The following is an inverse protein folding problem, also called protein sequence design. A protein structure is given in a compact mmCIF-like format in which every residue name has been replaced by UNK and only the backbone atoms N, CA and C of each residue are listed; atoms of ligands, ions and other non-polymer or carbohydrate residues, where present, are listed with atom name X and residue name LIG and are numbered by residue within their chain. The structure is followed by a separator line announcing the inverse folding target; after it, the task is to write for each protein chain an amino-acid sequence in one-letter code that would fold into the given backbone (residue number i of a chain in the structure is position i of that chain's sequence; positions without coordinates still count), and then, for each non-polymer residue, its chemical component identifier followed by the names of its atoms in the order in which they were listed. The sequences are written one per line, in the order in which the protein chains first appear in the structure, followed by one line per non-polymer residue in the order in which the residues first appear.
data_IF_251428499562
#
_entry.id   IF_251428499562
#
_cell.length_a   1.000
_cell.length_b   1.000
_cell.length_c   1.000
_cell.angle_alpha   90.00
_cell.angle_beta   90.00
_cell.angle_gamma   90.00
#
_symmetry.space_group_name_H-M   'P 1'
#
loop_
_entity.id
_entity.type
_entity.pdbx_description
1 polymer ?
#
# COMPACT_ATOMS: atom_id res chain seq x y z
N UNK A 1 95.82 6.60 -20.93
CA UNK A 1 96.55 5.99 -19.87
C UNK A 1 95.41 4.79 -19.63
N UNK A 2 96.03 3.07 -20.65
CA UNK A 2 95.74 2.24 -19.92
C UNK A 2 95.09 1.63 -18.41
N UNK A 3 94.16 0.55 -18.19
CA UNK A 3 94.57 -0.56 -17.49
C UNK A 3 93.38 -1.48 -17.50
N UNK A 4 93.28 -2.49 -17.66
CA UNK A 4 93.28 -3.98 -17.03
C UNK A 4 91.27 -4.62 -17.31
N UNK A 5 91.30 -5.14 -18.27
CA UNK A 5 90.09 -6.14 -18.17
C UNK A 5 90.32 -7.41 -16.74
N UNK A 6 89.33 -7.83 -17.10
CA UNK A 6 88.95 -9.16 -16.48
C UNK A 6 88.20 -10.04 -16.81
N UNK A 7 88.40 -11.56 -17.17
CA UNK A 7 87.32 -12.46 -17.88
C UNK A 7 86.71 -13.24 -16.80
N UNK A 8 85.84 -13.72 -17.50
CA UNK A 8 85.31 -15.21 -17.28
C UNK A 8 84.37 -15.53 -18.06
N UNK A 9 84.25 -16.45 -18.80
CA UNK A 9 83.50 -17.67 -19.28
C UNK A 9 81.89 -17.63 -19.10
N UNK A 10 81.55 -18.33 -20.23
CA UNK A 10 80.03 -19.08 -21.29
C UNK A 10 79.89 -20.29 -19.74
N UNK A 11 78.84 -20.86 -19.98
CA UNK A 11 77.79 -21.94 -21.04
C UNK A 11 76.50 -21.25 -21.87
N UNK A 12 76.34 -22.09 -22.75
CA UNK A 12 74.96 -22.40 -23.21
C UNK A 12 73.83 -23.54 -22.36
N UNK A 13 72.77 -22.50 -22.88
CA UNK A 13 71.68 -23.52 -22.84
C UNK A 13 70.43 -23.37 -23.57
N UNK A 14 69.34 -23.92 -24.42
CA UNK A 14 68.47 -24.79 -24.44
C UNK A 14 67.04 -23.69 -25.05
N UNK A 15 67.41 -23.74 -26.64
CA UNK A 15 65.87 -24.47 -27.27
C UNK A 15 65.10 -25.19 -26.72
N UNK A 16 64.06 -24.30 -26.41
CA UNK A 16 62.43 -25.09 -26.05
C UNK A 16 61.52 -24.67 -27.23
N UNK A 17 61.13 -25.43 -27.67
CA UNK A 17 59.62 -25.85 -28.87
C UNK A 17 58.53 -25.82 -27.93
N UNK A 18 57.54 -24.24 -27.83
CA UNK A 18 56.45 -24.49 -27.05
C UNK A 18 55.18 -25.68 -27.99
N UNK A 19 55.31 -26.76 -27.75
CA UNK A 19 54.29 -27.83 -28.28
C UNK A 19 53.44 -28.57 -27.51
N UNK A 20 52.29 -28.45 -27.03
CA UNK A 20 50.96 -29.02 -26.56
C UNK A 20 51.47 -28.78 -24.86
N UNK A 21 50.32 -28.08 -24.35
CA UNK A 21 49.78 -27.67 -23.14
C UNK A 21 48.53 -27.11 -23.13
N UNK A 22 46.73 -27.17 -23.10
CA UNK A 22 46.55 -28.18 -22.09
C UNK A 22 45.23 -28.51 -22.90
N UNK A 23 44.50 -29.68 -23.03
CA UNK A 23 42.93 -30.31 -23.43
C UNK A 23 42.50 -29.88 -22.23
N UNK A 24 43.25 -30.16 -21.06
CA UNK A 24 42.28 -30.92 -19.70
C UNK A 24 41.96 -29.82 -18.62
N UNK A 25 42.42 -28.86 -18.88
CA UNK A 25 41.58 -27.88 -18.45
C UNK A 25 40.78 -26.75 -18.66
N UNK A 26 40.71 -27.05 -19.69
CA UNK A 26 39.80 -25.92 -20.65
C UNK A 26 38.45 -27.01 -20.81
N UNK A 27 38.43 -28.36 -20.03
CA UNK A 27 37.25 -29.14 -20.12
C UNK A 27 36.71 -29.14 -18.91
N UNK A 28 37.91 -29.07 -18.04
CA UNK A 28 37.44 -28.72 -16.31
C UNK A 28 36.73 -27.51 -15.92
N UNK A 29 37.31 -26.66 -16.23
CA UNK A 29 36.64 -24.99 -16.46
C UNK A 29 35.16 -24.99 -17.12
N UNK A 30 35.32 -26.01 -18.23
CA UNK A 30 33.83 -25.65 -18.84
C UNK A 30 32.99 -26.48 -17.83
N UNK A 31 33.33 -27.73 -17.49
CA UNK A 31 32.11 -28.81 -16.18
C UNK A 31 31.99 -27.90 -15.28
N UNK A 32 32.98 -26.88 -14.71
CA UNK A 32 32.94 -26.14 -13.65
C UNK A 32 31.43 -25.25 -13.96
N UNK A 33 31.49 -24.66 -15.35
CA UNK A 33 30.94 -23.30 -15.34
C UNK A 33 29.80 -23.95 -15.89
N UNK A 34 29.66 -25.17 -16.51
CA UNK A 34 28.11 -26.27 -17.02
C UNK A 34 27.29 -26.42 -15.18
N UNK A 35 28.11 -26.61 -14.07
CA UNK A 35 28.05 -26.94 -13.18
C UNK A 35 27.54 -25.84 -12.45
N UNK A 36 27.64 -24.82 -12.64
CA UNK A 36 27.69 -23.26 -11.73
C UNK A 36 26.16 -22.74 -12.50
N UNK A 37 25.88 -23.24 -13.91
CA UNK A 37 24.95 -22.62 -14.97
C UNK A 37 23.45 -23.67 -14.44
N UNK A 38 23.83 -24.76 -14.26
CA UNK A 38 22.83 -25.57 -14.01
C UNK A 38 22.30 -25.49 -12.58
N UNK A 39 23.20 -25.40 -11.52
CA UNK A 39 22.98 -24.81 -9.99
C UNK A 39 21.98 -23.23 -10.30
N UNK A 40 22.40 -22.40 -11.05
CA UNK A 40 21.27 -21.03 -10.88
C UNK A 40 20.44 -21.50 -11.40
N UNK A 41 20.29 -21.92 -12.51
CA UNK A 41 19.00 -22.75 -13.37
C UNK A 41 18.06 -23.52 -12.42
N UNK A 42 18.68 -24.28 -11.56
CA UNK A 42 17.69 -25.25 -10.55
C UNK A 42 17.44 -23.96 -9.48
N UNK A 43 18.09 -23.51 -9.15
CA UNK A 43 17.40 -22.72 -7.79
C UNK A 43 16.86 -21.52 -8.59
N UNK A 44 17.09 -21.28 -9.82
CA UNK A 44 15.89 -20.52 -10.64
C UNK A 44 14.88 -20.92 -10.93
N UNK A 45 14.49 -21.86 -11.05
CA UNK A 45 13.59 -22.60 -11.40
C UNK A 45 12.70 -22.97 -10.15
N UNK A 46 13.22 -23.55 -9.03
CA UNK A 46 12.93 -23.32 -7.50
C UNK A 46 12.47 -22.46 -7.03
N UNK A 47 12.86 -21.15 -6.87
CA UNK A 47 12.74 -20.09 -7.26
C UNK A 47 11.58 -19.40 -7.77
N UNK A 48 11.06 -19.38 -9.12
CA UNK A 48 10.33 -19.36 -9.92
C UNK A 48 9.12 -19.83 -10.06
N UNK A 49 9.38 -21.21 -9.54
CA UNK A 49 8.06 -22.32 -9.07
C UNK A 49 7.46 -22.20 -7.40
N UNK A 50 8.74 -21.81 -7.04
CA UNK A 50 7.62 -20.98 -5.22
C UNK A 50 7.34 -19.82 -5.90
N UNK A 51 7.50 -19.38 -6.72
CA UNK A 51 6.52 -17.70 -7.10
C UNK A 51 5.03 -18.40 -7.79
N UNK A 52 4.99 -19.10 -8.24
CA UNK A 52 4.30 -19.85 -9.04
C UNK A 52 2.90 -20.77 -8.42
N UNK A 53 3.46 -20.85 -7.49
CA UNK A 53 2.63 -22.21 -6.55
C UNK A 53 1.86 -21.15 -4.99
N UNK A 54 1.97 -19.63 -5.52
CA UNK A 54 1.02 -18.67 -4.56
C UNK A 54 -0.30 -18.44 -5.45
N UNK A 55 -0.98 -18.10 -4.80
CA UNK A 55 -2.23 -18.02 -4.64
C UNK A 55 -3.49 -19.60 -5.32
N UNK A 56 -3.06 -20.19 -4.47
CA UNK A 56 -4.48 -21.36 -5.18
C UNK A 56 -5.22 -21.37 -4.01
N UNK A 57 -6.49 -20.90 -3.54
CA UNK A 57 -7.44 -21.07 -2.22
C UNK A 57 -7.73 -22.34 -2.54
N UNK A 58 -7.92 -22.99 -1.37
CA UNK A 58 -8.55 -24.56 -0.89
C UNK A 58 -9.62 -24.11 0.27
N UNK A 59 -10.99 -24.40 -0.12
CA UNK A 59 -11.67 -24.45 0.61
C UNK A 59 -11.68 -25.51 1.87
N UNK A 60 -11.95 -24.51 3.25
CA UNK A 60 -11.83 -25.50 4.34
C UNK A 60 -13.25 -25.07 5.26
N UNK A 61 -14.46 -25.75 4.85
CA UNK A 61 -15.61 -25.47 5.75
C UNK A 61 -15.47 -26.18 7.70
N UNK A 62 -16.59 -25.08 8.15
CA UNK A 62 -15.91 -25.35 9.45
C UNK A 62 -17.11 -25.20 10.32
N UNK A 63 -17.98 -26.13 10.93
CA UNK A 63 -19.41 -25.85 11.53
C UNK A 63 -19.13 -24.39 12.69
N UNK A 64 -18.17 -24.56 13.21
CA UNK A 64 -18.09 -23.20 14.28
C UNK A 64 -17.84 -22.10 13.59
N UNK A 65 -17.14 -22.23 11.93
CA UNK A 65 -17.45 -20.84 11.53
C UNK A 65 -18.48 -20.28 11.01
N UNK A 66 -19.35 -21.37 10.32
CA UNK A 66 -21.01 -21.42 9.81
C UNK A 66 -21.41 -20.84 10.68
N UNK A 67 -21.41 -21.43 12.15
CA UNK A 67 -22.13 -20.86 13.56
C UNK A 67 -21.79 -19.40 13.88
N UNK A 68 -20.68 -18.87 13.67
CA UNK A 68 -20.73 -17.77 14.07
C UNK A 68 -21.17 -16.57 12.88
N UNK A 69 -20.75 -17.21 11.12
CA UNK A 69 -21.74 -16.50 10.26
C UNK A 69 -22.92 -16.46 10.92
N UNK A 70 -23.79 -17.33 11.21
CA UNK A 70 -25.22 -16.96 11.47
C UNK A 70 -25.65 -16.31 13.11
N UNK A 71 -24.31 -16.12 13.53
CA UNK A 71 -24.30 -15.23 14.88
C UNK A 71 -24.61 -13.83 14.49
N UNK A 72 -23.41 -13.41 13.02
CA UNK A 72 -23.07 -12.26 12.80
C UNK A 72 -24.61 -11.68 12.06
N UNK A 73 -24.82 -12.20 11.17
CA UNK A 73 -25.91 -12.51 10.08
C UNK A 73 -27.02 -12.15 10.88
N UNK A 74 -27.33 -12.43 12.49
CA UNK A 74 -28.81 -12.25 13.18
C UNK A 74 -28.73 -10.77 13.86
N UNK A 75 -27.70 -10.03 14.28
CA UNK A 75 -27.44 -9.18 14.77
C UNK A 75 -28.29 -7.93 14.44
N UNK A 76 -28.45 -7.09 14.89
CA UNK A 76 -29.35 -5.63 14.43
C UNK A 76 -28.68 -4.62 13.81
N UNK A 77 -29.14 -4.49 12.71
CA UNK A 77 -28.50 -3.60 11.31
C UNK A 77 -27.39 -3.76 10.11
N UNK A 78 -27.20 -5.52 10.49
CA UNK A 78 -26.72 -6.25 9.33
C UNK A 78 -27.36 -6.86 8.55
N UNK A 79 -27.25 -6.43 7.27
CA UNK A 79 -27.74 -6.46 5.82
C UNK A 79 -26.87 -7.95 5.47
N UNK A 80 -26.00 -7.87 4.92
CA UNK A 80 -25.10 -9.43 4.31
C UNK A 80 -24.30 -9.42 5.22
N UNK A 81 -23.91 -11.12 4.98
CA UNK A 81 -22.54 -11.99 5.70
C UNK A 81 -21.89 -12.34 4.70
N UNK A 82 -20.62 -12.41 3.98
CA UNK A 82 -19.93 -13.22 3.13
C UNK A 82 -19.12 -14.03 3.90
N UNK A 83 -18.78 -15.30 3.44
CA UNK A 83 -17.73 -15.69 4.43
C UNK A 83 -16.62 -16.67 3.53
N UNK A 84 -15.30 -16.65 3.73
CA UNK A 84 -14.43 -17.77 3.23
C UNK A 84 -13.43 -18.21 3.93
N UNK A 85 -13.18 -19.68 4.14
CA UNK A 85 -12.21 -20.15 4.66
C UNK A 85 -11.48 -20.87 4.03
N UNK A 86 -10.21 -20.83 3.60
CA UNK A 86 -9.52 -21.42 2.71
C UNK A 86 -7.98 -21.48 3.27
N UNK A 87 -7.28 -22.53 2.45
CA UNK A 87 -5.43 -22.72 3.02
C UNK A 87 -4.71 -22.17 1.73
N UNK A 88 -3.73 -21.61 1.27
CA UNK A 88 -2.91 -21.21 0.39
C UNK A 88 -2.20 -22.34 -0.13
N UNK A 89 -1.83 -23.23 -0.98
CA UNK A 89 -0.30 -24.12 -1.30
C UNK A 89 0.80 -23.10 -1.59
N UNK A 90 1.88 -23.52 -0.81
CA UNK A 90 2.41 -25.05 -0.42
C UNK A 90 1.97 -25.25 1.20
N UNK A 91 2.48 -24.23 1.92
CA UNK A 91 1.70 -24.36 3.82
C UNK A 91 1.03 -24.99 4.01
N UNK A 92 -0.26 -24.86 3.41
CA UNK A 92 -1.41 -25.57 3.72
C UNK A 92 -1.13 -25.72 4.94
N UNK A 93 -1.03 -24.63 6.07
CA UNK A 93 -1.07 -25.21 7.66
C UNK A 93 -2.13 -24.77 8.66
N UNK A 94 -2.39 -23.01 8.85
CA UNK A 94 -3.29 -22.46 9.24
C UNK A 94 -4.13 -21.82 7.97
N UNK A 95 -6.44 -22.49 8.36
CA UNK A 95 -6.68 -21.97 7.71
C UNK A 95 -6.59 -20.48 7.35
N UNK A 96 -6.80 -19.20 6.77
CA UNK A 96 -7.66 -17.83 6.60
C UNK A 96 -8.92 -17.94 7.00
N UNK A 97 -9.51 -17.59 8.07
CA UNK A 97 -10.77 -17.15 7.97
C UNK A 97 -11.38 -15.41 6.88
N UNK A 98 -12.01 -15.56 6.51
CA UNK A 98 -12.26 -13.96 5.92
C UNK A 98 -14.04 -14.02 5.95
N UNK A 99 -14.44 -12.75 7.07
CA UNK A 99 -15.63 -12.60 7.03
C UNK A 99 -15.41 -11.02 6.39
N UNK A 100 -16.91 -10.90 5.24
CA UNK A 100 -17.16 -9.38 4.48
C UNK A 100 -18.71 -9.15 4.85
N UNK A 101 -18.65 -8.04 5.92
CA UNK A 101 -20.19 -7.79 6.75
C UNK A 101 -20.61 -5.96 6.08
N UNK A 102 -21.69 -6.09 5.61
CA UNK A 102 -22.89 -4.94 5.49
C UNK A 102 -23.16 -4.52 6.63
N UNK A 103 -23.54 -3.28 6.97
CA UNK A 103 -23.48 -3.26 8.58
C UNK A 103 -24.09 -1.26 8.15
N UNK A 104 -25.62 -1.29 8.80
CA UNK A 104 -26.14 0.15 9.44
C UNK A 104 -24.98 0.68 10.02
N UNK A 105 -24.82 2.09 10.02
CA UNK A 105 -24.13 3.05 11.47
C UNK A 105 -24.66 1.89 12.57
N UNK A 106 -25.87 2.58 12.85
CA UNK A 106 -26.23 2.04 14.17
C UNK A 106 -26.10 0.76 14.73
N UNK A 107 -25.66 -0.12 13.46
CA UNK A 107 -25.47 -1.64 14.02
C UNK A 107 -23.85 -2.03 14.58
N UNK A 108 -23.20 -1.12 13.78
CA UNK A 108 -21.62 -1.11 13.61
C UNK A 108 -20.72 -1.32 15.18
N UNK A 109 -21.41 -0.83 16.24
CA UNK A 109 -21.09 -1.20 17.68
C UNK A 109 -21.60 -2.35 18.14
N UNK A 110 -22.43 -2.74 17.94
CA UNK A 110 -23.02 -4.25 17.92
C UNK A 110 -22.55 -5.76 17.16
N UNK A 111 -21.92 -4.81 16.10
CA UNK A 111 -20.77 -5.96 15.23
C UNK A 111 -19.66 -5.74 15.74
N UNK A 112 -18.93 -4.91 16.39
CA UNK A 112 -17.62 -4.79 16.80
C UNK A 112 -17.44 -5.70 18.19
N UNK A 113 -18.46 -5.76 19.02
CA UNK A 113 -18.87 -5.93 20.33
C UNK A 113 -18.73 -7.60 20.16
N UNK A 114 -19.96 -8.22 19.47
CA UNK A 114 -19.90 -9.83 18.29
C UNK A 114 -18.75 -10.11 18.50
N UNK A 115 -17.84 -9.41 17.35
CA UNK A 115 -17.08 -9.76 16.53
C UNK A 115 -15.50 -10.31 18.22
N UNK A 116 -15.47 -8.82 19.04
CA UNK A 116 -14.57 -9.22 20.02
C UNK A 116 -14.87 -10.40 21.27
N UNK A 117 -15.99 -10.33 21.39
CA UNK A 117 -16.60 -11.55 22.27
C UNK A 117 -17.19 -13.15 21.77
N UNK A 118 -16.67 -13.19 20.61
CA UNK A 118 -16.85 -14.42 19.59
C UNK A 118 -16.20 -15.62 20.43
N UNK A 119 -16.81 -16.64 20.57
CA UNK A 119 -16.25 -18.07 21.26
C UNK A 119 -15.47 -18.65 20.34
N UNK A 120 -15.43 -18.28 19.08
CA UNK A 120 -14.92 -18.97 17.57
C UNK A 120 -13.20 -18.59 17.70
N UNK A 121 -12.45 -19.66 17.71
CA UNK A 121 -11.14 -19.82 18.32
C UNK A 121 -9.79 -19.37 17.45
N UNK A 122 -10.15 -19.28 16.15
CA UNK A 122 -9.74 -18.87 15.14
C UNK A 122 -9.18 -17.36 14.70
N UNK A 123 -8.28 -16.46 14.07
CA UNK A 123 -8.32 -15.67 13.85
C UNK A 123 -9.08 -15.28 12.23
N UNK A 124 -10.07 -14.49 12.28
CA UNK A 124 -10.56 -13.76 11.26
C UNK A 124 -10.31 -12.35 10.95
N UNK A 125 -10.22 -12.47 9.13
CA UNK A 125 -9.58 -10.94 9.12
C UNK A 125 -11.41 -10.61 8.50
N UNK A 126 -11.74 -9.45 8.94
CA UNK A 126 -12.58 -8.19 8.11
C UNK A 126 -12.50 -7.59 7.27
N UNK A 127 -13.96 -7.66 6.68
CA UNK A 127 -13.92 -6.41 5.33
C UNK A 127 -15.25 -5.95 6.35
N UNK A 128 -15.70 -4.60 6.99
CA UNK A 128 -16.94 -4.35 7.22
C UNK A 128 -17.19 -2.92 6.52
N UNK A 129 -17.93 -3.19 5.34
CA UNK A 129 -18.77 -1.87 4.87
C UNK A 129 -20.05 -1.62 5.29
N UNK A 130 -19.73 -0.27 5.85
CA UNK A 130 -20.75 0.60 6.91
C UNK A 130 -21.88 1.79 5.78
N UNK A 131 -22.99 1.69 6.24
CA UNK A 131 -23.61 2.27 5.30
C UNK A 131 -24.35 3.03 6.30
N UNK A 132 -24.33 4.31 6.12
CA UNK A 132 -24.95 5.58 6.77
C UNK A 132 -26.34 6.29 6.26
N UNK A 133 -27.10 7.18 7.52
CA UNK A 133 -28.05 7.59 6.88
C UNK A 133 -28.10 8.46 5.40
N UNK A 134 -26.88 9.62 5.57
CA UNK A 134 -26.50 10.38 4.52
C UNK A 134 -26.02 9.42 3.07
N UNK A 135 -26.22 7.95 3.08
CA UNK A 135 -25.76 7.69 2.32
C UNK A 135 -23.96 7.59 1.90
N UNK A 136 -23.05 7.63 3.36
CA UNK A 136 -21.95 7.92 3.19
C UNK A 136 -21.37 6.00 2.96
N UNK A 137 -20.58 5.28 2.53
CA UNK A 137 -20.48 4.05 2.36
C UNK A 137 -18.94 4.04 2.92
N UNK A 138 -18.74 3.98 4.27
CA UNK A 138 -16.93 3.71 4.84
C UNK A 138 -17.14 2.05 4.96
N UNK A 139 -15.81 2.11 4.64
CA UNK A 139 -15.24 -0.03 4.13
C UNK A 139 -14.06 0.34 5.03
N UNK A 140 -14.07 -1.05 5.65
CA UNK A 140 -12.58 -0.65 6.88
C UNK A 140 -12.57 -2.78 6.77
N UNK A 141 -11.11 -2.49 6.85
CA UNK A 141 -10.27 -3.85 6.54
C UNK A 141 -9.44 -4.29 7.59
N UNK A 142 -9.52 -5.35 8.48
CA UNK A 142 -8.32 -5.72 9.28
C UNK A 142 -7.12 -6.16 8.09
N UNK A 143 -5.88 -5.73 8.26
CA UNK A 143 -4.95 -6.25 7.32
C UNK A 143 -3.89 -7.60 7.83
N UNK A 144 -4.21 -8.54 7.25
CA UNK A 144 -2.94 -9.49 7.55
C UNK A 144 -2.01 -9.68 8.02
N UNK A 145 -1.97 -9.70 9.37
CA UNK A 145 -0.76 -9.65 10.04
C UNK A 145 -0.97 -8.18 11.59
N UNK A 146 -1.57 -7.65 11.32
CA UNK A 146 -1.88 -7.08 12.86
C UNK A 146 -2.20 -7.89 13.65
N UNK A 147 -0.96 -8.70 14.17
CA UNK A 147 -0.66 -9.39 15.26
C UNK A 147 0.85 -9.98 15.38
N UNK A 148 1.10 -8.86 16.46
CA UNK A 148 2.05 -9.15 17.57
C UNK A 148 2.47 -8.01 18.34
N UNK A 149 1.64 -7.22 18.89
CA UNK A 149 2.13 -6.45 20.36
C UNK A 149 0.38 -6.44 21.09
N UNK A 150 -0.74 -6.74 20.70
CA UNK A 150 -1.79 -6.67 21.75
C UNK A 150 -1.51 -8.22 22.68
N UNK A 151 -2.07 -8.11 23.61
CA UNK A 151 -2.00 -9.42 24.85
C UNK A 151 -2.92 -10.34 24.17
N UNK A 152 -2.53 -11.64 24.28
CA UNK A 152 -3.23 -12.67 24.13
C UNK A 152 -4.82 -12.97 24.63
N UNK A 153 -4.84 -12.04 24.97
CA UNK A 153 -6.53 -11.95 25.56
C UNK A 153 -7.12 -10.92 24.08
N UNK A 154 -6.71 -10.56 23.62
CA UNK A 154 -7.37 -9.57 22.19
C UNK A 154 -7.82 -10.16 20.70
N UNK A 155 -6.95 -11.35 20.39
CA UNK A 155 -6.39 -11.92 19.36
C UNK A 155 -7.98 -12.39 18.73
N UNK A 156 -9.03 -12.13 18.82
CA UNK A 156 -10.56 -12.35 17.99
C UNK A 156 -10.89 -11.20 17.59
N UNK A 157 -10.64 -9.78 18.60
CA UNK A 157 -11.06 -8.47 18.03
C UNK A 157 -10.37 -7.88 16.29
N UNK A 158 -11.77 -7.20 16.05
CA UNK A 158 -10.96 -6.41 14.63
C UNK A 158 -10.22 -5.52 15.20
N UNK A 159 -9.20 -4.97 14.50
CA UNK A 159 -7.57 -4.23 15.19
C UNK A 159 -7.30 -3.35 13.39
N UNK A 160 -8.14 -2.10 13.51
CA UNK A 160 -8.03 -1.63 12.26
C UNK A 160 -6.78 -0.24 12.38
N UNK A 161 -6.45 0.31 13.55
CA UNK A 161 -5.61 1.18 13.92
C UNK A 161 -6.38 2.51 14.14
N UNK A 162 -7.14 2.66 14.11
CA UNK A 162 -8.08 3.86 14.88
C UNK A 162 -9.48 3.36 15.07
N UNK A 163 -10.42 4.71 15.63
CA UNK A 163 -12.29 4.19 16.09
C UNK A 163 -12.50 4.58 14.95
N UNK A 164 -12.97 3.37 14.13
CA UNK A 164 -13.96 3.04 13.25
C UNK A 164 -15.24 3.64 13.49
N UNK A 165 -16.32 3.52 15.10
CA UNK A 165 -17.37 4.15 15.41
C UNK A 165 -17.51 5.42 15.30
N UNK A 166 -16.66 6.49 16.05
CA UNK A 166 -16.64 7.94 15.90
C UNK A 166 -15.94 8.45 14.57
N UNK A 167 -15.06 7.28 13.88
CA UNK A 167 -14.38 7.99 12.62
C UNK A 167 -15.97 7.67 11.27
N UNK A 168 -16.63 7.19 11.53
CA UNK A 168 -17.76 6.69 10.47
C UNK A 168 -18.78 7.85 10.94
N UNK A 169 -19.17 8.00 12.22
CA UNK A 169 -19.89 9.16 12.43
C UNK A 169 -19.48 10.75 11.95
N UNK A 170 -18.45 10.91 12.01
CA UNK A 170 -17.43 12.06 11.57
C UNK A 170 -18.01 12.26 9.88
N UNK A 171 -17.26 11.04 9.52
CA UNK A 171 -17.17 10.65 7.97
C UNK A 171 -19.12 11.03 7.04
N UNK A 172 -19.89 10.63 8.09
CA UNK A 172 -21.01 11.39 7.53
C UNK A 172 -21.93 12.91 7.31
N UNK A 173 -21.01 13.35 8.62
CA UNK A 173 -21.33 14.18 8.73
C UNK A 173 -21.00 15.57 7.99
N UNK A 174 -19.51 15.19 7.89
CA UNK A 174 -18.18 16.01 6.67
C UNK A 174 -18.69 15.63 5.18
N UNK A 175 -18.59 14.66 5.08
CA UNK A 175 -18.63 14.15 3.78
C UNK A 175 -20.33 13.30 3.08
N UNK A 176 -21.00 14.00 3.59
CA UNK A 176 -22.34 13.06 3.28
C UNK A 176 -21.98 12.13 1.52
N UNK A 177 -22.63 10.81 1.42
CA UNK A 177 -22.59 10.02 0.39
C UNK A 177 -21.47 9.82 -0.53
N UNK A 178 -20.27 10.09 0.28
CA UNK A 178 -18.98 9.64 -0.46
C UNK A 178 -18.56 7.95 0.35
N UNK A 179 -18.39 7.63 -0.77
CA UNK A 179 -17.47 5.97 -0.46
C UNK A 179 -16.30 5.98 0.02
N UNK A 180 -15.58 6.21 0.95
CA UNK A 180 -14.47 6.00 1.39
C UNK A 180 -14.12 4.54 2.55
N UNK A 181 -12.69 4.51 1.87
CA UNK A 181 -11.79 3.45 3.18
C UNK A 181 -10.36 4.19 3.45
N UNK A 182 -11.12 4.47 4.97
CA UNK A 182 -10.05 4.56 5.84
C UNK A 182 -9.10 3.58 5.86
N UNK A 183 -7.55 3.65 5.76
CA UNK A 183 -6.83 2.47 6.17
C UNK A 183 -5.30 3.39 6.77
N UNK A 184 -4.69 2.44 7.83
CA UNK A 184 -3.58 2.57 7.81
C UNK A 184 -2.08 1.94 6.61
N UNK A 185 -1.97 2.92 6.30
CA UNK A 185 -0.41 2.40 5.26
C UNK A 185 0.86 1.70 6.29
N UNK A 186 1.52 0.78 5.40
CA UNK A 186 2.91 0.29 5.92
C UNK A 186 3.76 0.86 6.94
N UNK A 187 3.61 2.19 6.23
CA UNK A 187 4.61 3.37 7.01
C UNK A 187 3.65 3.81 8.08
N UNK A 188 2.95 3.32 8.48
CA UNK A 188 1.98 3.63 9.82
C UNK A 188 1.34 4.83 9.54
N UNK A 189 1.43 5.52 7.89
CA UNK A 189 0.10 6.62 7.87
C UNK A 189 -1.19 6.52 7.60
N UNK A 190 -2.14 7.30 8.20
CA UNK A 190 -2.95 7.23 8.08
C UNK A 190 -3.47 7.66 6.71
N UNK A 191 -4.63 7.26 5.57
CA UNK A 191 -4.87 7.60 4.82
C UNK A 191 -6.42 6.89 4.38
N UNK A 192 -7.22 8.09 3.77
CA UNK A 192 -8.78 8.31 3.76
C UNK A 192 -8.75 7.74 2.26
N UNK A 193 -9.18 6.89 1.34
CA UNK A 193 -9.01 6.64 -0.06
C UNK A 193 -10.53 6.45 -0.49
N UNK A 194 -11.06 7.93 -1.24
CA UNK A 194 -12.36 8.07 -1.69
C UNK A 194 -12.52 6.82 -3.19
N UNK A 195 -13.47 5.97 -3.08
CA UNK A 195 -13.59 4.38 -3.82
C UNK A 195 -14.20 5.37 -5.30
N UNK A 196 -14.70 6.07 -5.24
CA UNK A 196 -15.50 6.56 -6.30
C UNK A 196 -14.74 6.90 -7.56
N UNK A 197 -15.46 5.84 -8.74
CA UNK A 197 -14.27 6.37 -9.92
C UNK A 197 -14.53 6.93 -11.19
N UNK A 198 -15.67 7.95 -10.19
CA UNK A 198 -16.20 8.82 -11.89
C UNK A 198 -14.68 10.10 -11.72
N UNK A 199 -14.33 9.88 -12.18
CA UNK A 199 -12.86 10.73 -12.48
C UNK A 199 -13.63 12.13 -13.82
N UNK A 200 -14.64 11.83 -14.25
CA UNK A 200 -14.85 12.71 -15.41
C UNK A 200 -15.67 14.28 -14.44
N UNK A 201 -16.08 14.04 -12.79
CA UNK A 201 -16.52 15.03 -12.19
C UNK A 201 -15.10 15.78 -11.13
N UNK A 202 -13.92 15.78 -11.94
CA UNK A 202 -12.87 16.36 -11.02
C UNK A 202 -12.93 16.15 -9.79
N UNK A 203 -11.89 16.58 -8.99
CA UNK A 203 -11.80 15.84 -7.79
C UNK A 203 -12.38 17.07 -6.31
N UNK A 204 -13.33 18.14 -6.73
CA UNK A 204 -13.77 19.28 -5.82
C UNK A 204 -14.98 18.66 -4.65
N UNK A 205 -15.53 17.49 -5.02
CA UNK A 205 -16.39 16.46 -4.29
C UNK A 205 -15.63 16.03 -3.07
N UNK A 206 -14.42 16.17 -3.10
CA UNK A 206 -13.33 15.71 -1.88
C UNK A 206 -12.79 16.74 -1.32
N UNK A 207 -13.25 17.95 -1.35
CA UNK A 207 -12.83 18.60 -0.70
C UNK A 207 -13.17 18.79 0.42
N UNK A 208 -14.46 18.08 0.66
CA UNK A 208 -14.84 18.53 2.57
C UNK A 208 -13.91 17.39 3.50
N UNK A 209 -12.91 16.74 2.43
CA UNK A 209 -12.42 15.00 3.20
C UNK A 209 -11.46 16.29 3.61
N UNK A 210 -10.74 17.30 2.38
CA UNK A 210 -9.57 17.74 3.29
C UNK A 210 -9.70 19.19 3.98
N UNK A 211 -11.09 19.76 3.80
CA UNK A 211 -11.35 20.78 5.12
C UNK A 211 -11.34 19.80 6.33
N UNK A 212 -11.91 19.04 6.48
CA UNK A 212 -12.00 18.42 7.93
C UNK A 212 -11.25 17.17 8.60
N UNK A 213 -10.19 17.05 7.48
CA UNK A 213 -8.99 16.43 7.51
C UNK A 213 -9.01 16.37 9.23
N UNK A 214 -8.50 17.64 10.19
CA UNK A 214 -8.29 17.49 11.65
C UNK A 214 -8.91 16.82 12.30
N UNK A 215 -10.29 17.09 12.29
CA UNK A 215 -11.75 16.40 12.62
C UNK A 215 -11.87 14.98 12.50
N UNK A 216 -11.31 14.40 10.98
CA UNK A 216 -11.30 13.03 10.61
C UNK A 216 -10.09 12.13 11.56
N UNK A 217 -8.73 12.84 11.84
CA UNK A 217 -7.98 12.54 12.60
C UNK A 217 -8.61 12.19 14.11
N UNK A 218 -8.99 13.05 14.42
CA UNK A 218 -9.46 13.45 15.83
C UNK A 218 -10.50 12.06 15.98
N UNK A 219 -11.04 12.21 15.36
CA UNK A 219 -12.35 11.37 15.54
C UNK A 219 -11.56 9.67 15.43
N UNK A 220 -10.70 9.42 14.42
CA UNK A 220 -9.99 8.78 14.14
C UNK A 220 -8.93 8.05 15.22
N UNK A 221 -8.69 8.73 16.38
CA UNK A 221 -8.78 8.62 17.63
C UNK A 221 -6.95 8.64 17.52
N UNK A 222 -6.82 9.42 16.12
CA UNK A 222 -4.86 9.48 16.30
C UNK A 222 -4.74 10.77 16.64
N UNK A 223 -3.26 10.90 16.83
CA UNK A 223 -2.34 11.63 17.10
C UNK A 223 -2.55 13.02 16.26
N UNK A 224 -2.59 14.18 16.51
CA UNK A 224 -3.23 15.47 16.07
C UNK A 224 -2.19 16.04 15.38
N UNK A 225 -0.62 15.52 15.32
CA UNK A 225 0.62 15.47 14.69
C UNK A 225 1.08 14.38 13.80
N UNK A 226 -0.20 13.53 12.97
CA UNK A 226 -0.15 12.30 12.45
C UNK A 226 -0.45 13.23 10.85
N UNK A 227 0.39 13.09 9.74
CA UNK A 227 -0.12 13.78 8.84
C UNK A 227 -1.36 12.44 8.16
N UNK A 228 -1.95 12.88 7.10
CA UNK A 228 -2.87 11.86 6.42
C UNK A 228 -3.01 12.48 4.90
N UNK A 229 -2.83 11.26 4.41
CA UNK A 229 -3.23 10.90 3.14
C UNK A 229 -4.68 11.19 2.09
N UNK A 230 -5.09 11.89 1.66
CA UNK A 230 -6.32 11.80 0.75
C UNK A 230 -6.01 11.04 -0.67
N UNK A 231 -6.83 9.91 -0.83
CA UNK A 231 -6.33 9.17 -2.09
C UNK A 231 -7.46 8.63 -2.71
N UNK A 232 -7.54 9.40 -3.77
CA UNK A 232 -8.81 8.49 -4.92
C UNK A 232 -7.95 8.89 -6.26
N UNK A 233 -8.77 8.16 -7.52
CA UNK A 233 -8.45 8.62 -8.85
C UNK A 233 -8.29 9.55 -9.37
N UNK A 234 -8.72 10.89 -9.01
CA UNK A 234 -8.29 11.97 -9.40
C UNK A 234 -7.50 13.25 -8.16
N UNK A 235 -7.81 12.91 -7.57
CA UNK A 235 -6.96 13.75 -6.16
C UNK A 235 -6.07 12.64 -5.12
N UNK A 236 -4.45 12.93 -5.16
CA UNK A 236 -3.70 12.22 -4.03
C UNK A 236 -3.10 13.26 -3.66
N UNK A 237 -3.01 13.60 -2.27
CA UNK A 237 -2.04 14.46 -1.79
C UNK A 237 -1.71 14.01 -0.16
N UNK A 238 -0.71 14.65 0.19
CA UNK A 238 -0.50 14.55 2.25
C UNK A 238 -0.78 15.63 2.64
N UNK A 239 -1.73 15.74 3.45
CA UNK A 239 -1.78 16.66 4.41
C UNK A 239 -0.87 16.61 6.00
N UNK A 240 0.06 17.64 5.54
CA UNK A 240 0.91 17.52 6.80
C UNK A 240 0.22 18.49 8.40
N UNK A 241 0.80 18.22 9.12
CA UNK A 241 -0.31 19.01 10.57
C UNK A 241 -0.46 20.49 10.35
N UNK A 242 -1.47 20.90 10.23
CA UNK A 242 -1.58 22.68 10.01
C UNK A 242 -1.65 23.40 8.75
N UNK A 243 -1.73 22.52 7.73
CA UNK A 243 -1.68 22.62 6.00
C UNK A 243 -3.34 22.72 5.46
N UNK A 244 -3.96 22.33 6.42
CA UNK A 244 -5.57 22.16 6.03
C UNK A 244 -5.93 23.40 5.38
N UNK A 245 -6.03 24.77 6.11
CA UNK A 245 -6.44 25.92 5.01
C UNK A 245 -5.82 26.44 4.19
N UNK A 246 -4.79 26.01 3.72
CA UNK A 246 -3.65 26.51 2.89
C UNK A 246 -4.44 25.55 1.47
N UNK A 247 -4.03 23.71 1.88
CA UNK A 247 -4.45 23.38 0.44
C UNK A 247 -6.36 23.49 -0.02
N UNK A 248 -7.19 23.71 1.15
CA UNK A 248 -8.10 24.33 0.69
C UNK A 248 -8.13 25.00 -0.27
N UNK A 249 -7.28 26.32 0.29
CA UNK A 249 -7.49 27.65 -0.41
C UNK A 249 -6.79 27.05 -1.93
N UNK A 250 -5.95 26.35 -2.02
CA UNK A 250 -4.98 25.95 -3.36
C UNK A 250 -5.58 24.87 -3.70
N UNK A 251 -6.51 23.69 -3.45
CA UNK A 251 -7.42 23.33 -4.90
C UNK A 251 -8.63 23.42 -5.18
N UNK A 252 -8.83 24.74 -4.15
CA UNK A 252 -10.14 25.73 -4.88
C UNK A 252 -9.82 26.78 -6.13
N UNK A 253 -8.67 27.29 -5.75
CA UNK A 253 -8.36 27.85 -6.59
C UNK A 253 -7.79 27.71 -7.81
N UNK A 254 -7.10 26.12 -8.02
CA UNK A 254 -6.73 25.15 -8.83
C UNK A 254 -8.12 24.96 -9.46
N UNK A 255 -8.79 24.23 -9.10
CA UNK A 255 -10.29 24.02 -9.80
C UNK A 255 -11.31 24.61 -10.55
N UNK A 256 -11.18 26.12 -9.72
CA UNK A 256 -12.01 27.37 -10.33
C UNK A 256 -11.19 28.17 -11.28
N UNK A 257 -9.88 28.67 -11.26
CA UNK A 257 -9.39 29.55 -12.04
C UNK A 257 -8.16 28.55 -13.20
N UNK A 258 -7.92 27.12 -12.55
CA UNK A 258 -6.73 26.35 -13.20
C UNK A 258 -7.88 25.20 -14.16
N UNK A 259 -9.13 25.57 -14.33
CA UNK A 259 -9.69 23.88 -14.99
C UNK A 259 -9.04 22.63 -14.66
N UNK A 260 -8.53 22.89 -13.58
CA UNK A 260 -7.72 21.23 -13.01
C UNK A 260 -8.52 19.84 -12.57
N UNK A 261 -8.73 19.00 -13.80
CA UNK A 261 -9.32 17.96 -13.51
C UNK A 261 -9.15 17.39 -12.80
N UNK A 262 -7.53 17.19 -12.62
CA UNK A 262 -6.94 16.03 -11.14
C UNK A 262 -5.39 16.58 -10.90
N UNK A 263 -5.83 16.02 -9.95
CA UNK A 263 -4.16 16.20 -9.04
C UNK A 263 -3.64 15.63 -7.94
N UNK A 264 -2.35 15.28 -8.14
CA UNK A 264 -1.55 14.25 -7.48
C UNK A 264 -0.49 14.90 -6.74
N UNK A 265 -0.38 15.26 -5.47
CA UNK A 265 1.42 15.48 -4.92
C UNK A 265 1.30 14.60 -4.17
N UNK A 266 2.71 13.82 -3.96
CA UNK A 266 3.29 13.32 -2.59
C UNK A 266 2.75 11.98 -2.18
N UNK A 267 1.95 11.56 -2.47
CA UNK A 267 1.04 10.23 -1.91
C UNK A 267 1.62 8.96 -3.15
N UNK A 268 0.50 8.05 -2.63
CA UNK A 268 0.31 6.91 -3.32
C UNK A 268 1.99 6.33 -3.41
N UNK A 269 2.66 6.30 -2.72
CA UNK A 269 3.83 5.98 -2.80
C UNK A 269 5.57 6.36 -3.37
N UNK A 270 6.26 5.73 -3.36
CA UNK A 270 7.75 6.26 -4.01
C UNK A 270 7.21 6.57 -5.76
N UNK A 271 8.20 7.54 -6.12
CA UNK A 271 7.85 8.18 -7.41
C UNK A 271 9.22 7.11 -7.82
N UNK A 272 8.39 6.41 -9.18
CA UNK A 272 9.40 5.37 -9.74
C UNK A 272 10.70 6.19 -10.12
N UNK A 273 11.12 7.21 -10.59
CA UNK A 273 12.36 7.81 -10.99
C UNK A 273 12.83 8.34 -9.44
N UNK A 274 12.18 8.57 -8.40
CA UNK A 274 12.72 9.13 -7.44
C UNK A 274 12.86 10.32 -6.76
N UNK A 275 11.83 10.83 -7.51
CA UNK A 275 11.79 12.43 -8.05
C UNK A 275 10.39 12.58 -7.60
N UNK A 276 9.99 13.57 -6.34
CA UNK A 276 8.59 14.21 -5.67
C UNK A 276 8.20 15.30 -6.72
N UNK A 277 6.94 15.39 -6.90
CA UNK A 277 6.53 15.84 -8.19
C UNK A 277 4.75 15.87 -8.06
N UNK A 278 4.28 17.15 -8.46
CA UNK A 278 3.09 17.50 -8.72
C UNK A 278 2.55 17.27 -10.20
N UNK A 279 1.42 16.21 -10.05
CA UNK A 279 0.77 15.67 -11.21
C UNK A 279 0.12 16.38 -11.57
N UNK A 280 -0.67 16.53 -12.79
CA UNK A 280 -2.00 18.20 -12.85
C UNK A 280 -2.41 17.78 -14.53
N UNK A 281 -3.67 16.97 -14.69
CA UNK A 281 -4.49 17.40 -15.59
C UNK A 281 -5.40 18.66 -15.53
N UNK A 282 -4.92 19.62 -16.69
CA UNK A 282 -5.66 20.79 -17.15
C UNK A 282 -5.15 21.53 -18.31
N UNK A 283 -5.86 22.24 -18.81
CA UNK A 283 -6.04 22.89 -20.56
C UNK A 283 -4.27 23.03 -20.49
N UNK A 284 -3.40 23.49 -21.70
CA UNK A 284 -2.46 23.82 -21.75
C UNK A 284 -2.43 25.53 -21.54
N UNK A 285 -3.32 25.86 -21.98
CA UNK A 285 -3.49 27.63 -21.79
C UNK A 285 -3.61 28.08 -20.23
N UNK A 286 -3.74 27.19 -19.51
CA UNK A 286 -4.16 27.43 -17.94
C UNK A 286 -2.53 26.97 -16.62
N UNK A 287 -1.59 26.56 -17.91
CA UNK A 287 -0.35 25.69 -17.34
C UNK A 287 0.51 26.79 -16.66
N UNK A 288 1.27 27.86 -16.85
CA UNK A 288 1.76 29.11 -16.20
C UNK A 288 1.26 29.43 -15.11
N UNK A 289 0.04 29.78 -15.06
CA UNK A 289 -0.90 30.56 -14.35
C UNK A 289 -0.68 28.81 -12.82
N UNK A 290 -0.84 27.96 -13.08
CA UNK A 290 -1.28 26.64 -11.76
C UNK A 290 0.63 26.66 -11.11
N UNK A 291 1.18 26.84 -12.00
CA UNK A 291 2.62 26.59 -12.03
C UNK A 291 2.82 28.17 -10.88
N UNK A 292 2.29 28.93 -10.83
CA UNK A 292 2.06 30.55 -10.10
C UNK A 292 1.44 30.00 -9.06
N UNK A 293 0.62 29.82 -8.77
CA UNK A 293 -0.15 28.91 -7.80
C UNK A 293 0.13 28.53 -7.04
N UNK A 294 0.86 27.04 -7.65
CA UNK A 294 1.47 26.07 -6.75
C UNK A 294 2.59 26.53 -5.96
N UNK A 295 3.42 27.39 -6.68
CA UNK A 295 4.69 28.01 -6.03
C UNK A 295 4.19 28.98 -4.83
N UNK A 296 3.30 29.59 -5.19
CA UNK A 296 2.37 30.47 -4.53
C UNK A 296 2.21 29.98 -2.72
N UNK A 297 1.53 28.70 -2.92
CA UNK A 297 0.89 28.14 -1.74
C UNK A 297 1.38 28.01 -0.84
N UNK A 298 2.94 28.41 0.14
CA UNK A 298 3.82 28.67 0.79
C UNK A 298 3.98 26.53 1.86
N UNK A 299 2.82 25.89 0.84
CA UNK A 299 2.89 24.70 1.36
C UNK A 299 4.34 23.92 1.27
N UNK A 300 4.45 22.78 1.57
CA UNK A 300 5.33 21.81 1.27
C UNK A 300 5.84 21.73 0.19
N UNK A 301 4.88 21.09 -0.81
CA UNK A 301 4.65 21.14 -2.26
C UNK A 301 5.05 21.90 -3.25
N UNK A 302 5.23 23.25 -2.65
CA UNK A 302 5.56 24.36 -3.24
C UNK A 302 6.70 24.55 -4.43
N UNK A 303 8.08 23.84 -4.34
CA UNK A 303 9.33 24.13 -5.01
C UNK A 303 9.34 21.97 -5.85
N UNK A 304 8.05 22.21 -5.84
CA UNK A 304 8.46 20.54 -6.23
C UNK A 304 8.45 20.82 -7.70
N UNK A 305 8.07 19.93 -8.67
CA UNK A 305 8.42 20.00 -10.22
C UNK A 305 6.70 19.78 -10.55
N UNK A 306 6.38 21.01 -11.28
CA UNK A 306 4.99 20.65 -11.92
C UNK A 306 5.19 19.89 -13.18
N UNK A 307 4.42 18.53 -13.40
CA UNK A 307 4.04 17.75 -14.83
C UNK A 307 2.64 17.82 -14.93
N UNK A 308 2.52 18.73 -16.00
CA UNK A 308 0.90 18.24 -16.84
C UNK A 308 1.29 17.04 -17.38
N UNK A 309 0.18 16.20 -17.53
CA UNK A 309 -0.39 14.77 -17.96
C UNK A 309 -2.11 14.77 -18.61
N UNK A 310 -2.14 14.62 -19.80
CA UNK A 310 -2.96 15.18 -20.20
C UNK A 310 -2.81 14.80 -22.03
#
# INVERSE_FOLDING_TARGET
MPTMATERTDPEHGDRDPGRARPRTATLVWLSVLLVVVAGCVTGAVVVFGWMVDETHFDRPSASFDAFESQVEDLPGVASVDTERWVEAPTFLSPTSWMTVTVEEAGLPGLLDAACSTDYPDPVTWSIIVRTDASTEVSVHTGPGVSSTIAADDAGCPAFGFDVVRLVEELDEVAPGLSVQPAIWEDGRFALVALDEDASTGFTHLLPLVEHADDLIAAAGLDAETAVEINSANLILVLEPGETDDYVELLTELADDGDVESYWADGGGTPIDGVEKVQIVAPEEHHPAIEGIIRSSELHISDFPVRFIG
#
